data_IF_340701594093
#
_entry.id   IF_340701594093
#
_cell.length_a   1.000
_cell.length_b   1.000
_cell.length_c   1.000
_cell.angle_alpha   90.00
_cell.angle_beta   90.00
_cell.angle_gamma   90.00
#
_symmetry.space_group_name_H-M   'P 1'
#
loop_
_entity.id
_entity.type
_entity.pdbx_description
1 polymer ?
#
# COMPACT_ATOMS: atom_id res chain seq x y z
N UNK A 1 8.19 -0.57 5.02
CA UNK A 1 8.38 1.06 4.59
C UNK A 1 8.17 1.78 3.56
N UNK A 2 7.50 2.87 3.23
CA UNK A 2 7.31 3.84 2.36
C UNK A 2 7.62 5.05 1.97
N UNK A 3 8.90 5.06 0.95
CA UNK A 3 9.37 6.46 0.47
C UNK A 3 8.57 6.73 -0.48
N UNK A 4 8.12 8.47 -0.43
CA UNK A 4 8.16 9.15 -1.36
C UNK A 4 9.22 9.59 -1.82
N UNK A 5 9.69 9.24 -2.92
CA UNK A 5 11.01 9.88 -4.00
C UNK A 5 10.72 10.66 -4.40
N UNK A 6 9.95 11.14 -5.31
CA UNK A 6 9.70 12.17 -5.91
C UNK A 6 8.03 13.00 -5.52
N UNK A 7 8.12 13.71 -6.22
CA UNK A 7 6.65 15.13 -5.81
C UNK A 7 7.21 16.16 -7.04
N UNK A 8 5.85 15.81 -8.36
CA UNK A 8 6.27 17.22 -9.14
C UNK A 8 4.35 17.46 -9.20
N UNK A 9 5.15 18.80 -8.67
CA UNK A 9 3.12 20.06 -8.86
C UNK A 9 3.43 20.76 -9.97
N UNK A 10 2.44 20.16 -10.98
CA UNK A 10 2.00 21.21 -12.24
C UNK A 10 1.08 21.85 -12.19
N UNK A 11 0.68 22.72 -12.47
CA UNK A 11 -0.93 23.67 -12.61
C UNK A 11 -1.20 23.22 -14.03
N UNK A 12 -2.12 22.33 -14.56
CA UNK A 12 -2.63 21.61 -15.40
C UNK A 12 -1.95 20.47 -16.82
N UNK A 13 -1.53 19.21 -16.23
CA UNK A 13 -0.84 18.52 -16.84
C UNK A 13 -0.93 16.74 -16.68
N UNK A 14 -1.92 16.82 -16.00
CA UNK A 14 -2.23 15.17 -16.05
C UNK A 14 -2.26 14.29 -17.16
N UNK A 15 -2.48 14.79 -18.63
CA UNK A 15 -2.90 14.16 -19.68
C UNK A 15 -1.28 13.26 -20.24
N UNK A 16 0.16 14.39 -19.73
CA UNK A 16 1.06 14.40 -20.11
C UNK A 16 1.55 12.54 -19.06
N UNK A 17 1.04 12.61 -18.09
CA UNK A 17 1.82 11.62 -17.38
C UNK A 17 0.68 10.26 -17.06
N UNK A 18 -0.61 10.17 -17.63
CA UNK A 18 -0.95 9.17 -17.57
C UNK A 18 -0.70 8.54 -19.16
N UNK A 19 -0.46 9.41 -19.72
CA UNK A 19 0.28 8.58 -21.05
C UNK A 19 1.61 8.38 -20.80
N UNK A 20 2.38 8.44 -19.93
CA UNK A 20 3.46 7.94 -19.73
C UNK A 20 3.21 6.79 -18.97
N UNK A 21 2.03 6.64 -17.89
CA UNK A 21 1.79 5.00 -17.29
C UNK A 21 1.42 4.33 -18.48
N UNK A 22 0.42 4.80 -19.09
CA UNK A 22 -0.01 3.71 -19.91
C UNK A 22 1.00 3.20 -21.12
N UNK A 23 2.14 4.42 -21.63
CA UNK A 23 3.00 3.59 -22.39
C UNK A 23 3.82 2.36 -21.29
N UNK A 24 4.38 2.70 -20.25
CA UNK A 24 4.96 1.56 -19.28
C UNK A 24 4.08 0.23 -19.12
N UNK A 25 2.76 0.05 -20.03
CA UNK A 25 1.76 -0.61 -20.11
C UNK A 25 1.36 -1.27 -18.32
N UNK A 26 1.35 -0.13 -17.55
CA UNK A 26 1.18 -0.42 -16.17
C UNK A 26 -0.34 -0.15 -16.09
N UNK A 27 -1.09 -0.76 -15.32
CA UNK A 27 -2.79 -0.91 -15.59
C UNK A 27 -2.98 -0.14 -14.52
N UNK A 28 -3.56 1.32 -14.36
CA UNK A 28 -4.01 2.12 -13.68
C UNK A 28 -5.21 1.98 -12.54
N UNK A 29 -5.17 1.76 -11.10
CA UNK A 29 -5.97 1.47 -10.04
C UNK A 29 -6.63 2.09 -9.65
N UNK A 30 -7.71 1.98 -9.00
CA UNK A 30 -8.31 3.19 -8.40
C UNK A 30 -7.82 3.77 -6.73
N UNK A 31 -8.72 3.88 -6.20
CA UNK A 31 -8.53 4.67 -4.62
C UNK A 31 -9.11 3.05 -3.89
N UNK A 32 -9.07 1.92 -4.44
CA UNK A 32 -9.88 0.68 -3.72
C UNK A 32 -8.87 -0.22 -4.05
N UNK A 33 -7.95 0.48 -4.93
CA UNK A 33 -7.27 -0.82 -5.82
C UNK A 33 -7.51 -2.01 -6.96
N UNK A 34 -8.42 -1.89 -7.23
CA UNK A 34 -9.33 -2.23 -8.73
C UNK A 34 -8.61 -1.50 -9.83
N UNK A 35 -8.40 -2.74 -10.66
CA UNK A 35 -8.04 -1.55 -12.00
C UNK A 35 -9.46 -0.92 -12.83
N UNK A 36 -8.33 0.07 -13.23
CA UNK A 36 -10.04 1.53 -14.22
C UNK A 36 -9.76 0.63 -15.46
N UNK A 37 -10.93 0.91 -15.56
CA UNK A 37 -11.54 0.57 -17.29
C UNK A 37 -11.32 1.62 -17.96
N UNK A 38 -11.56 2.14 -18.96
CA UNK A 38 -11.21 3.19 -19.79
C UNK A 38 -12.03 4.12 -19.64
N UNK A 39 -13.45 4.16 -19.17
CA UNK A 39 -14.47 4.87 -18.67
C UNK A 39 -13.53 5.93 -17.46
N UNK A 40 -12.96 4.84 -16.51
CA UNK A 40 -12.94 5.49 -15.60
C UNK A 40 -11.52 6.30 -15.22
N UNK A 41 -10.25 5.57 -16.28
CA UNK A 41 -9.30 6.63 -16.55
C UNK A 41 -10.00 7.70 -17.16
N UNK A 42 -11.02 7.94 -18.68
CA UNK A 42 -11.36 9.37 -19.06
C UNK A 42 -11.60 10.17 -18.03
N UNK A 43 -12.90 9.69 -17.02
CA UNK A 43 -13.18 10.53 -16.40
C UNK A 43 -12.32 11.45 -15.29
N UNK A 44 -10.94 10.19 -14.69
CA UNK A 44 -10.25 10.97 -14.00
C UNK A 44 -9.47 11.94 -15.07
N UNK A 45 -9.05 12.11 -16.25
CA UNK A 45 -8.46 12.83 -17.05
C UNK A 45 -9.88 14.12 -17.34
N UNK A 46 -11.00 14.10 -17.18
CA UNK A 46 -11.84 14.84 -17.68
C UNK A 46 -11.62 15.79 -15.95
N UNK A 47 -11.83 15.06 -15.15
CA UNK A 47 -11.64 15.77 -13.95
C UNK A 47 -10.14 16.44 -13.55
N UNK A 48 -9.05 15.99 -14.25
CA UNK A 48 -7.91 16.93 -14.35
C UNK A 48 -8.12 18.45 -14.64
N UNK A 49 -9.19 18.33 -16.33
CA UNK A 49 -9.37 19.56 -17.15
C UNK A 49 -10.58 20.35 -16.03
N UNK A 50 -11.14 19.79 -15.11
CA UNK A 50 -12.08 20.27 -14.65
C UNK A 50 -11.52 21.29 -13.36
N UNK A 51 -10.85 20.35 -12.91
CA UNK A 51 -10.40 20.81 -11.77
C UNK A 51 -9.36 22.00 -11.54
N UNK A 52 -8.36 21.70 -12.62
CA UNK A 52 -7.22 22.84 -13.15
C UNK A 52 -5.99 22.64 -12.31
N UNK A 53 -6.55 21.62 -11.01
CA UNK A 53 -5.00 21.08 -10.36
C UNK A 53 -4.73 19.81 -10.75
N UNK A 54 -3.24 19.37 -10.64
CA UNK A 54 -2.81 17.63 -10.71
C UNK A 54 -1.16 17.47 -10.49
N UNK A 55 -1.12 16.27 -9.80
CA UNK A 55 -0.06 16.32 -8.86
C UNK A 55 0.42 14.85 -9.09
N UNK A 56 1.91 14.78 -9.36
CA UNK A 56 2.80 13.35 -9.38
C UNK A 56 2.98 13.38 -8.59
N UNK A 57 2.99 12.02 -7.74
CA UNK A 57 3.94 11.29 -6.28
C UNK A 57 4.37 10.53 -6.96
N UNK A 58 5.63 9.86 -6.48
CA UNK A 58 6.64 8.43 -6.70
C UNK A 58 6.54 8.12 -5.18
N UNK A 59 5.46 6.39 -5.42
CA UNK A 59 5.55 6.13 -3.73
C UNK A 59 6.33 4.79 -3.63
N UNK A 60 7.28 5.05 -3.08
CA UNK A 60 8.22 4.01 -3.28
C UNK A 60 8.60 3.34 -1.85
N UNK A 61 8.77 1.75 -1.70
CA UNK A 61 8.22 1.57 -0.42
C UNK A 61 10.49 1.02 -0.32
N UNK A 62 10.86 1.26 0.90
CA UNK A 62 12.63 1.23 0.77
C UNK A 62 12.52 -0.49 0.74
N UNK A 63 11.93 -1.39 1.48
CA UNK A 63 12.11 -3.15 1.50
C UNK A 63 11.26 -3.06 0.10
N UNK A 64 11.17 -2.31 -1.29
CA UNK A 64 10.05 -2.53 -2.16
C UNK A 64 10.54 -3.60 -3.01
N UNK A 65 11.87 -4.20 -3.01
CA UNK A 65 12.11 -4.93 -3.87
C UNK A 65 11.87 -6.48 -3.00
N UNK A 66 11.40 -6.82 -2.17
CA UNK A 66 11.22 -7.72 -1.10
C UNK A 66 9.12 -7.51 -1.17
N UNK A 67 8.84 -6.62 -1.27
CA UNK A 67 7.43 -6.41 -1.61
C UNK A 67 6.57 -6.89 -3.01
N UNK A 68 5.65 -7.65 -2.94
CA UNK A 68 5.09 -7.83 -4.26
C UNK A 68 4.18 -6.43 -5.16
N UNK A 69 3.34 -6.69 -5.83
CA UNK A 69 2.50 -5.35 -6.45
C UNK A 69 1.52 -4.90 -5.65
N UNK A 70 0.69 -5.86 -5.09
CA UNK A 70 -0.25 -5.60 -4.08
C UNK A 70 0.12 -4.94 -3.13
N UNK A 71 1.22 -5.43 -1.83
CA UNK A 71 1.66 -4.54 -1.18
C UNK A 71 2.27 -3.14 -1.63
N UNK A 72 3.15 -3.05 -2.52
CA UNK A 72 3.45 -1.60 -2.83
C UNK A 72 2.01 -0.82 -2.93
N UNK A 73 1.18 -1.33 -3.78
CA UNK A 73 -0.63 -1.35 -3.94
C UNK A 73 -0.99 -0.55 -2.52
N UNK A 74 -0.99 -1.27 -2.32
CA UNK A 74 -1.77 -1.51 0.06
C UNK A 74 -0.95 -0.02 0.29
N UNK A 75 0.39 -0.27 0.57
CA UNK A 75 0.97 1.09 1.03
C UNK A 75 1.05 2.64 0.00
N UNK A 76 1.07 2.24 -0.80
CA UNK A 76 0.45 3.67 -1.80
C UNK A 76 -0.82 4.38 -1.19
N UNK A 77 -1.78 3.48 -1.42
CA UNK A 77 -3.00 3.70 -1.02
C UNK A 77 -2.91 4.29 0.15
N UNK A 78 -2.60 3.77 1.31
CA UNK A 78 -2.50 4.26 2.74
C UNK A 78 -2.01 5.61 2.82
N UNK A 79 -0.74 6.12 2.34
CA UNK A 79 0.54 6.98 2.35
C UNK A 79 -0.53 8.22 1.94
N UNK A 80 -1.42 8.31 0.35
CA UNK A 80 -2.11 8.90 -0.35
C UNK A 80 -3.12 9.20 0.59
N UNK A 81 -4.55 8.47 1.09
CA UNK A 81 -5.50 8.74 1.98
C UNK A 81 -5.09 9.91 3.05
N UNK A 82 -3.78 9.01 3.65
CA UNK A 82 -3.27 9.93 4.57
C UNK A 82 -3.17 11.44 4.45
N UNK A 83 -2.27 11.60 3.03
CA UNK A 83 -1.81 12.87 3.05
C UNK A 83 -2.50 13.76 2.02
N UNK A 84 -3.05 13.45 0.95
CA UNK A 84 -4.18 14.10 0.17
C UNK A 84 -5.42 13.59 -0.50
N UNK A 85 -5.64 12.16 -0.03
CA UNK A 85 -6.32 11.44 -0.95
C UNK A 85 -7.80 11.36 -0.17
N UNK A 86 -7.92 12.05 1.10
CA UNK A 86 -8.95 12.57 1.57
C UNK A 86 -9.52 13.74 1.82
N UNK A 87 -8.86 14.46 1.02
CA UNK A 87 -9.18 16.26 1.43
C UNK A 87 -10.35 16.20 0.17
N UNK A 88 -11.66 17.06 0.42
CA UNK A 88 -12.51 17.83 -0.15
C UNK A 88 -11.71 17.97 -1.67
N UNK A 89 -12.48 17.34 -3.15
CA UNK A 89 -12.54 17.76 -4.23
C UNK A 89 -10.92 17.21 -4.89
N UNK A 90 -10.15 16.23 -4.08
CA UNK A 90 -9.03 15.53 -4.58
C UNK A 90 -9.55 14.20 -5.08
N UNK A 91 -9.70 13.58 -6.40
CA UNK A 91 -9.77 12.69 -6.99
C UNK A 91 -8.19 12.13 -7.43
N UNK A 92 -7.58 10.48 -7.41
CA UNK A 92 -6.40 9.92 -7.86
C UNK A 92 -6.67 8.58 -8.12
N UNK A 93 -5.76 8.01 -8.68
CA UNK A 93 -5.12 7.19 -9.32
C UNK A 93 -3.89 6.77 -9.20
N UNK A 94 -3.54 5.18 -8.99
CA UNK A 94 -2.03 5.00 -9.11
C UNK A 94 -1.81 3.42 -10.20
N UNK A 95 -0.34 3.80 -10.29
CA UNK A 95 -0.02 2.46 -11.10
C UNK A 95 1.03 1.78 -10.23
N UNK A 96 1.94 0.81 -10.47
CA UNK A 96 2.79 0.33 -9.55
C UNK A 96 3.72 -0.09 -10.76
N UNK A 97 5.24 0.10 -10.65
CA UNK A 97 6.01 -0.07 -11.69
C UNK A 97 7.31 -0.87 -11.08
N UNK A 98 7.60 -2.05 -11.00
CA UNK A 98 8.88 -2.61 -11.48
C UNK A 98 10.21 -2.75 -12.21
N UNK A 99 9.67 -2.66 -13.72
CA UNK A 99 10.71 -2.82 -14.53
C UNK A 99 11.72 -2.19 -14.81
N UNK A 100 12.53 -1.58 -15.45
CA UNK A 100 13.27 -0.21 -16.07
C UNK A 100 15.02 -0.38 -14.77
N UNK A 101 14.77 -1.33 -14.37
CA UNK A 101 16.08 -0.92 -13.03
C UNK A 101 16.03 0.06 -12.04
N UNK A 102 15.01 0.39 -11.87
CA UNK A 102 14.48 1.06 -10.43
C UNK A 102 14.28 0.69 -9.42
N UNK A 103 14.03 1.12 -8.14
CA UNK A 103 13.78 0.22 -7.30
C UNK A 103 12.38 0.24 -7.41
N UNK A 104 11.26 -0.56 -7.14
CA UNK A 104 10.07 -0.85 -7.34
C UNK A 104 9.18 0.36 -6.41
N UNK A 105 8.01 0.91 -7.24
CA UNK A 105 7.46 1.79 -7.23
C UNK A 105 6.30 2.17 -7.56
N UNK A 106 5.32 2.89 -7.09
CA UNK A 106 4.06 3.71 -7.69
C UNK A 106 4.05 5.08 -8.12
N UNK A 107 3.66 4.99 -9.20
CA UNK A 107 3.14 6.34 -9.94
C UNK A 107 1.19 6.74 -9.11
N UNK A 108 1.70 7.89 -8.54
CA UNK A 108 0.31 8.55 -8.04
C UNK A 108 -0.13 9.61 -9.17
N UNK A 109 -1.33 9.68 -9.60
CA UNK A 109 -1.69 10.69 -10.49
C UNK A 109 -3.08 11.46 -9.57
N UNK A 110 -2.82 12.31 -8.72
CA UNK A 110 -3.89 13.08 -8.49
C UNK A 110 -4.64 14.62 -8.67
N UNK A 111 -5.87 14.67 -8.85
CA UNK A 111 -6.32 15.92 -9.67
C UNK A 111 -7.22 16.70 -8.62
N UNK A 112 -7.40 18.11 -8.48
CA UNK A 112 -7.58 19.01 -7.07
C UNK A 112 -8.08 20.61 -7.74
N UNK A 113 -9.49 20.74 -6.88
CA UNK A 113 -10.02 21.45 -7.11
C UNK A 113 -9.70 23.03 -7.23
N UNK A 114 -9.42 23.57 -7.93
CA UNK A 114 -8.63 24.72 -8.41
C UNK A 114 -9.29 25.92 -7.57
N UNK A 115 -10.72 25.69 -7.65
CA UNK A 115 -12.10 26.80 -7.05
C UNK A 115 -12.40 26.52 -5.22
N UNK A 116 -11.72 25.50 -4.86
CA UNK A 116 -11.90 25.42 -3.53
C UNK A 116 -10.58 26.67 -3.04
N UNK A 117 -11.02 27.20 -1.62
CA UNK A 117 -10.04 27.88 -0.72
C UNK A 117 -9.01 26.89 -0.12
N UNK A 118 -7.34 27.19 -0.68
CA UNK A 118 -6.67 26.38 -0.08
C UNK A 118 -6.37 25.35 -1.61
N UNK A 119 -4.77 25.15 -1.46
CA UNK A 119 -4.92 24.37 -2.46
C UNK A 119 -4.68 22.65 -1.99
N UNK A 120 -5.54 22.11 -2.46
CA UNK A 120 -5.75 20.59 -2.25
C UNK A 120 -5.00 19.33 -2.34
N UNK A 121 -3.96 19.79 -3.29
CA UNK A 121 -3.00 18.96 -3.72
C UNK A 121 -1.48 19.51 -3.27
N UNK A 122 -1.91 20.63 -2.44
CA UNK A 122 -0.28 21.11 -1.84
C UNK A 122 0.16 20.48 -0.39
N UNK A 123 1.72 20.17 -0.63
CA UNK A 123 1.97 19.38 0.19
C UNK A 123 3.55 20.55 0.50
N UNK A 124 3.44 20.72 1.65
CA UNK A 124 4.66 21.85 1.63
C UNK A 124 5.85 20.56 2.45
N UNK A 125 6.61 21.13 3.11
CA UNK A 125 8.20 20.33 3.30
C UNK A 125 7.98 19.74 4.99
N UNK A 126 6.76 20.13 5.74
CA UNK A 126 6.30 20.10 6.92
C UNK A 126 5.65 18.09 6.31
N UNK A 127 4.64 18.85 5.66
CA UNK A 127 3.62 17.54 4.97
C UNK A 127 5.03 16.18 4.74
N UNK A 128 6.19 16.99 3.89
CA UNK A 128 6.94 15.55 3.16
C UNK A 128 7.33 15.13 4.11
N UNK A 129 7.99 15.62 5.57
CA UNK A 129 9.12 15.39 6.61
C UNK A 129 7.62 14.36 7.58
N UNK A 130 6.29 15.11 7.48
CA UNK A 130 5.56 14.53 8.43
C UNK A 130 5.21 12.63 7.69
N UNK A 131 4.82 12.99 6.20
CA UNK A 131 4.82 11.89 5.82
C UNK A 131 6.08 10.76 5.84
N UNK A 132 7.15 11.08 5.49
CA UNK A 132 8.27 10.66 5.97
C UNK A 132 8.26 9.73 7.30
N UNK A 133 7.89 10.63 8.06
CA UNK A 133 7.80 10.03 9.52
C UNK A 133 6.61 8.92 9.81
N UNK A 134 5.75 9.18 9.12
CA UNK A 134 4.65 8.28 9.53
C UNK A 134 5.08 7.10 8.68
N UNK A 135 5.55 7.10 7.78
CA UNK A 135 5.83 5.72 6.97
C UNK A 135 6.18 4.98 7.41
N UNK A 136 7.76 5.81 8.49
CA UNK A 136 8.79 5.04 9.71
C UNK A 136 8.03 4.11 10.33
N UNK A 137 6.71 5.16 11.33
CA UNK A 137 6.34 4.49 12.49
C UNK A 137 5.33 3.19 11.79
N UNK A 138 4.91 3.37 10.55
CA UNK A 138 4.01 1.98 10.06
C UNK A 138 5.21 1.17 9.85
N UNK A 139 6.14 1.51 9.44
CA UNK A 139 6.94 0.17 9.22
C UNK A 139 7.44 -0.62 10.36
N UNK A 140 7.99 0.25 11.29
CA UNK A 140 8.27 -0.30 13.08
C UNK A 140 6.92 -0.84 13.50
N UNK A 141 5.85 -0.42 13.07
CA UNK A 141 4.42 -1.32 13.76
C UNK A 141 4.42 -2.62 12.76
N UNK A 142 4.46 -2.42 11.67
CA UNK A 142 4.30 -4.01 10.68
C UNK A 142 5.04 -4.75 10.99
N UNK A 143 6.59 -4.62 11.62
CA UNK A 143 7.14 -5.23 11.86
C UNK A 143 7.24 -6.25 13.16
N UNK A 144 6.73 -4.91 14.40
CA UNK A 144 6.40 -5.53 15.28
C UNK A 144 5.36 -6.54 15.52
N UNK A 145 4.43 -6.22 15.00
CA UNK A 145 3.09 -7.58 14.54
C UNK A 145 3.49 -8.66 13.68
N UNK A 146 4.05 -8.43 13.31
CA UNK A 146 4.54 -9.82 11.99
C UNK A 146 5.43 -10.68 13.39
N UNK A 147 6.46 -9.85 14.36
CA UNK A 147 6.97 -10.34 15.07
C UNK A 147 6.20 -11.24 16.51
N UNK A 148 4.67 -10.26 16.61
CA UNK A 148 3.67 -10.51 17.54
C UNK A 148 3.30 -11.89 17.29
N UNK A 149 2.59 -11.88 15.74
CA UNK A 149 2.06 -13.08 15.55
C UNK A 149 2.66 -14.28 15.02
N UNK A 150 4.21 -14.73 14.60
CA UNK A 150 4.58 -15.09 14.62
C UNK A 150 5.12 -16.16 16.37
N UNK A 151 5.81 -15.10 17.39
CA UNK A 151 5.54 -15.77 18.82
C UNK A 151 4.19 -16.22 18.98
N UNK A 152 2.96 -15.70 18.75
CA UNK A 152 1.68 -16.20 19.14
C UNK A 152 1.70 -17.74 18.40
N UNK A 153 2.01 -17.30 16.69
CA UNK A 153 1.82 -19.18 16.24
C UNK A 153 3.04 -19.75 16.96
N UNK A 154 4.03 -19.64 17.02
CA UNK A 154 5.10 -20.81 17.49
C UNK A 154 4.45 -21.31 19.52
N UNK A 155 3.73 -20.64 19.99
CA UNK A 155 3.75 -20.68 21.69
C UNK A 155 2.70 -21.85 20.87
N UNK A 156 1.05 -21.37 20.17
CA UNK A 156 -0.12 -22.11 19.79
C UNK A 156 0.24 -23.71 19.28
N UNK A 157 1.78 -23.89 18.56
CA UNK A 157 2.22 -24.64 17.77
C UNK A 157 3.28 -25.54 18.56
N UNK A 158 3.55 -25.05 19.70
CA UNK A 158 4.10 -25.86 21.10
C UNK A 158 2.96 -26.44 22.13
N UNK A 159 2.33 -25.27 21.99
CA UNK A 159 0.61 -25.97 23.03
C UNK A 159 0.01 -27.49 22.60
N UNK A 160 0.22 -27.26 21.00
CA UNK A 160 -0.26 -28.34 20.60
C UNK A 160 0.15 -29.35 20.51
N UNK A 161 1.21 -29.67 20.11
CA UNK A 161 2.44 -30.61 20.42
C UNK A 161 2.33 -31.57 21.71
N UNK A 162 2.55 -30.26 22.73
CA UNK A 162 2.72 -31.36 23.94
C UNK A 162 1.40 -31.63 24.33
N UNK A 163 -0.07 -31.04 23.79
CA UNK A 163 -1.82 -31.78 24.01
C UNK A 163 -1.25 -32.94 23.18
N UNK A 164 -0.88 -32.89 22.23
CA UNK A 164 -0.83 -34.46 21.27
C UNK A 164 0.07 -35.75 22.19
N UNK A 165 1.16 -35.00 22.49
CA UNK A 165 1.78 -36.07 23.50
C UNK A 165 1.46 -36.82 24.76
N UNK A 166 0.38 -35.64 24.85
CA UNK A 166 -0.50 -36.22 26.57
C UNK A 166 -1.74 -36.97 25.54
N UNK A 167 -2.30 -37.00 24.91
CA UNK A 167 -3.14 -37.63 24.50
C UNK A 167 -2.51 -39.26 23.78
N UNK A 168 -1.25 -39.24 23.37
CA UNK A 168 -0.64 -40.10 22.56
C UNK A 168 -0.24 -41.02 23.99
N UNK A 169 0.40 -40.58 25.12
CA UNK A 169 0.95 -41.21 26.34
C UNK A 169 -0.31 -41.96 26.87
N UNK A 170 -1.43 -41.08 27.02
CA UNK A 170 -2.88 -41.48 27.89
C UNK A 170 -2.79 -42.95 27.12
N UNK A 171 -3.45 -43.05 25.79
CA UNK A 171 -3.91 -44.22 24.44
C UNK A 171 -2.85 -45.57 24.99
N UNK A 172 -1.21 -45.00 24.91
CA UNK A 172 -0.49 -46.11 25.06
C UNK A 172 -0.54 -46.66 26.73
N UNK A 173 -0.58 -46.04 27.81
CA UNK A 173 -1.19 -46.30 29.31
C UNK A 173 -2.21 -47.16 29.15
N UNK A 174 -3.14 -47.11 28.26
CA UNK A 174 -4.83 -47.63 28.30
C UNK A 174 -4.64 -49.29 27.95
N UNK A 175 -4.22 -49.34 26.88
CA UNK A 175 -3.53 -50.36 25.92
C UNK A 175 -2.34 -51.48 26.75
N UNK A 176 -1.73 -50.97 27.19
CA UNK A 176 -1.16 -51.98 28.19
C UNK A 176 -1.48 -52.15 29.42
N UNK A 177 -2.86 -52.34 29.61
CA UNK A 177 -3.30 -52.46 31.02
C UNK A 177 -4.30 -53.64 30.50
N UNK A 178 -4.63 -53.81 29.46
CA UNK A 178 -5.24 -55.15 28.35
C UNK A 178 -5.02 -56.44 28.34
N UNK A 179 -3.81 -56.81 28.65
CA UNK A 179 -3.15 -58.03 28.53
C UNK A 179 -2.76 -58.38 30.07
N UNK A 180 -3.67 -58.88 30.67
CA UNK A 180 -3.15 -59.69 32.31
C UNK A 180 -4.83 -60.24 32.70
N UNK A 181 -5.31 -61.48 31.71
CA UNK A 181 -6.05 -62.55 32.14
C UNK A 181 -5.95 -63.60 31.19
#
# INVERSE_FOLDING_TARGET
>A
MTTVIDSDFKRRDTGALMRYIEHEEENLRDRTGQEMDESEQQHLLDRSEENGMSRHLIISPENAEQLDNKEIGRATRQTIRETIGSREGVDWGYAVHRDGGDRPHAHVVATGRADQPGDPLWIDREDLDQIRDRAHEHSIEQEQGVEHALDQALDESVGQEQEQEQISQEQEQDRGQGHSR
#
